data_IF_158316178913
#
_entry.id   IF_158316178913
#
_cell.length_a   1.000
_cell.length_b   1.000
_cell.length_c   1.000
_cell.angle_alpha   90.00
_cell.angle_beta   90.00
_cell.angle_gamma   90.00
#
_symmetry.space_group_name_H-M   'P 1'
#
loop_
_entity.id
_entity.type
_entity.pdbx_description
1 polymer ?
#
# COMPACT_ATOMS: atom_id res chain seq x y z
N UNK A 1 -14.96 9.10 -0.91
CA UNK A 1 -13.64 9.54 -1.23
C UNK A 1 -13.70 10.85 -0.09
N UNK A 2 -12.72 10.49 1.20
CA UNK A 2 -11.97 11.72 1.87
C UNK A 2 -11.76 13.14 1.16
N UNK A 3 -11.56 14.64 1.92
CA UNK A 3 -11.54 15.67 1.63
C UNK A 3 -11.06 16.35 2.82
N UNK A 4 -10.18 16.09 3.34
CA UNK A 4 -9.78 16.73 5.24
C UNK A 4 -8.46 17.79 4.41
N UNK A 5 -9.13 18.88 4.70
CA UNK A 5 -7.96 20.25 4.90
C UNK A 5 -7.00 20.00 5.76
N UNK A 6 -5.69 20.85 5.80
CA UNK A 6 -4.97 20.62 6.43
C UNK A 6 -5.19 21.12 7.99
N UNK A 7 -5.52 21.88 8.41
CA UNK A 7 -6.95 22.70 9.65
C UNK A 7 -7.16 21.26 9.76
N UNK A 8 -7.72 20.63 9.33
CA UNK A 8 -8.58 19.51 10.13
C UNK A 8 -7.97 18.19 10.51
N UNK A 9 -6.23 17.74 9.89
CA UNK A 9 -5.77 16.64 10.62
C UNK A 9 -5.32 17.21 11.73
N UNK A 10 -4.80 16.10 12.76
CA UNK A 10 -4.13 15.94 13.92
C UNK A 10 -3.09 14.78 14.12
N UNK A 11 -2.10 14.38 14.11
CA UNK A 11 -1.53 13.55 14.78
C UNK A 11 -1.84 12.33 15.45
N UNK A 12 -1.99 11.58 15.22
CA UNK A 12 -2.57 10.17 15.47
C UNK A 12 -3.83 10.06 15.03
N UNK A 13 -4.48 10.67 13.55
CA UNK A 13 -5.48 10.72 13.31
C UNK A 13 -4.85 8.72 12.43
N UNK A 14 -6.04 8.27 12.28
CA UNK A 14 -6.07 6.95 11.92
C UNK A 14 -6.59 6.50 9.94
N UNK A 15 -6.49 6.22 8.91
CA UNK A 15 -7.35 5.29 8.37
C UNK A 15 -7.24 4.39 7.43
N UNK A 16 -7.91 3.60 7.61
CA UNK A 16 -7.63 2.01 7.14
C UNK A 16 -8.92 1.90 5.73
N UNK A 17 -8.20 0.37 5.07
CA UNK A 17 -9.25 -0.08 4.12
C UNK A 17 -8.73 -1.49 3.89
N UNK A 18 -9.49 -2.29 3.41
CA UNK A 18 -9.28 -3.45 3.38
C UNK A 18 -9.01 -4.29 1.47
N UNK A 19 -8.38 -5.23 1.19
CA UNK A 19 -8.25 -5.68 -0.43
C UNK A 19 -8.20 -6.75 -0.33
N UNK A 20 -8.49 -7.50 -1.39
CA UNK A 20 -8.21 -9.03 -0.90
C UNK A 20 -7.16 -8.99 -2.69
N UNK A 21 -6.25 -9.91 -2.94
CA UNK A 21 -5.65 -9.90 -3.89
C UNK A 21 -6.19 -10.62 -4.76
N UNK A 22 -6.42 -10.59 -6.01
CA UNK A 22 -6.60 -11.76 -6.83
C UNK A 22 -5.76 -12.04 -8.34
N UNK A 23 -6.07 -12.69 -8.90
CA UNK A 23 -5.53 -13.00 -9.86
C UNK A 23 -5.82 -11.79 -11.33
N UNK A 24 -6.54 -11.66 -11.33
CA UNK A 24 -6.90 -10.02 -12.04
C UNK A 24 -5.94 -9.18 -12.10
N UNK A 25 -5.82 -8.80 -10.73
CA UNK A 25 -5.06 -7.65 -10.46
C UNK A 25 -4.06 -8.32 -10.90
N UNK A 26 -2.96 -9.04 -10.60
CA UNK A 26 -1.82 -10.04 -10.88
C UNK A 26 -1.40 -9.40 -12.71
N UNK A 27 -2.09 -9.86 -13.28
CA UNK A 27 -3.02 -9.80 -14.55
C UNK A 27 -2.57 -8.49 -15.23
N UNK A 28 -3.25 -7.56 -14.65
CA UNK A 28 -3.53 -5.90 -14.60
C UNK A 28 -1.87 -5.55 -14.46
N UNK A 29 -1.66 -5.90 -13.41
CA UNK A 29 0.02 -5.18 -13.15
C UNK A 29 0.80 -5.62 -13.80
N UNK A 30 1.04 -6.96 -14.32
CA UNK A 30 1.72 -7.72 -15.50
C UNK A 30 1.31 -6.45 -16.65
N UNK A 31 0.44 -6.10 -17.13
CA UNK A 31 -0.25 -5.56 -18.55
C UNK A 31 0.36 -4.15 -18.03
N UNK A 32 0.43 -3.61 -17.45
CA UNK A 32 0.91 -1.78 -16.74
C UNK A 32 2.42 -1.90 -16.65
N UNK A 33 3.54 -3.00 -16.12
CA UNK A 33 4.63 -2.68 -15.75
C UNK A 33 5.31 -3.47 -16.80
N UNK A 34 5.07 -4.78 -17.76
CA UNK A 34 5.61 -5.50 -18.86
C UNK A 34 6.48 -6.62 -17.64
N UNK A 35 6.41 -6.38 -16.24
CA UNK A 35 7.10 -7.73 -15.47
C UNK A 35 6.63 -8.77 -15.76
N UNK A 36 7.41 -9.80 -16.46
CA UNK A 36 7.11 -10.87 -16.61
C UNK A 36 7.91 -12.19 -15.94
N UNK A 37 8.40 -11.69 -14.97
CA UNK A 37 8.74 -12.38 -13.70
C UNK A 37 8.11 -13.70 -13.12
N UNK A 38 9.06 -15.03 -13.55
CA UNK A 38 8.37 -16.20 -13.53
C UNK A 38 7.59 -16.43 -11.89
N UNK A 39 8.86 -15.66 -10.94
CA UNK A 39 7.88 -15.55 -9.25
C UNK A 39 6.30 -15.18 -9.01
N UNK A 40 5.78 -14.74 -10.03
CA UNK A 40 4.45 -14.03 -10.29
C UNK A 40 3.70 -14.34 -10.98
N UNK A 41 4.06 -14.91 -12.01
CA UNK A 41 3.37 -15.78 -13.36
C UNK A 41 3.05 -17.08 -13.59
N UNK A 42 4.15 -18.01 -12.81
CA UNK A 42 4.54 -19.44 -12.64
C UNK A 42 4.00 -19.84 -11.27
N UNK A 43 2.85 -20.80 -11.42
CA UNK A 43 2.38 -21.53 -10.12
C UNK A 43 3.59 -22.38 -9.61
N UNK A 44 4.01 -23.34 -11.03
CA UNK A 44 5.21 -24.20 -10.75
C UNK A 44 6.25 -23.58 -10.03
N UNK A 45 6.77 -22.92 -11.11
CA UNK A 45 7.88 -22.00 -10.52
C UNK A 45 8.14 -21.11 -9.40
N UNK A 46 7.35 -20.62 -8.37
CA UNK A 46 6.74 -20.14 -7.39
C UNK A 46 7.05 -21.63 -6.41
N UNK A 47 5.94 -22.31 -6.21
CA UNK A 47 5.81 -24.09 -5.37
C UNK A 47 7.59 -24.20 -5.71
N UNK A 48 8.36 -24.55 -6.76
CA UNK A 48 9.85 -24.97 -6.65
C UNK A 48 10.55 -23.83 -5.61
N UNK A 49 10.57 -22.89 -5.43
CA UNK A 49 11.17 -21.86 -4.64
C UNK A 49 10.32 -21.71 -3.45
N UNK A 50 9.69 -22.93 -3.26
CA UNK A 50 9.36 -22.43 -1.54
C UNK A 50 8.22 -22.46 -0.95
N UNK A 51 7.07 -21.39 -2.25
CA UNK A 51 6.43 -20.87 -1.78
C UNK A 51 4.39 -21.62 -2.21
N UNK A 52 3.57 -21.54 -1.68
CA UNK A 52 2.15 -21.80 -1.74
C UNK A 52 1.41 -21.61 -3.19
N UNK A 53 2.18 -20.89 -4.23
CA UNK A 53 1.46 -20.53 -5.34
C UNK A 53 2.33 -19.53 -5.93
N UNK A 54 1.93 -18.58 -6.49
CA UNK A 54 2.07 -17.33 -7.33
C UNK A 54 2.63 -16.37 -6.13
N UNK A 55 4.01 -15.45 -6.32
CA UNK A 55 3.81 -14.13 -5.09
C UNK A 55 3.30 -13.29 -5.89
N UNK A 56 2.29 -12.38 -4.93
CA UNK A 56 1.91 -11.52 -5.60
C UNK A 56 3.16 -10.26 -5.46
N UNK A 57 2.98 -9.50 -7.06
CA UNK A 57 3.99 -7.79 -7.18
C UNK A 57 4.20 -7.22 -5.99
N UNK A 58 5.50 -7.11 -4.97
CA UNK A 58 5.51 -6.10 -4.25
C UNK A 58 5.26 -5.01 -4.51
N UNK A 59 5.49 -4.71 -5.72
CA UNK A 59 5.02 -3.14 -6.35
C UNK A 59 3.42 -3.06 -6.07
N UNK A 60 2.60 -4.24 -6.24
CA UNK A 60 1.50 -4.19 -6.85
C UNK A 60 0.84 -4.05 -5.25
N UNK A 61 1.29 -4.52 -3.94
CA UNK A 61 1.00 -4.23 -2.69
C UNK A 61 1.69 -2.72 -2.32
N UNK A 62 2.27 -2.71 -2.99
CA UNK A 62 2.56 -0.84 -2.49
C UNK A 62 2.13 0.13 -3.50
N UNK A 63 1.37 -0.18 -4.29
CA UNK A 63 0.22 0.62 -5.09
C UNK A 63 -1.00 1.13 -4.08
N UNK A 64 -1.35 0.36 -3.06
CA UNK A 64 -2.43 0.85 -2.24
C UNK A 64 -2.12 1.48 -1.44
N UNK A 65 -1.00 2.29 -1.54
CA UNK A 65 -0.90 3.12 -0.70
C UNK A 65 -0.86 4.41 -1.31
N UNK A 66 -1.14 4.44 -3.11
CA UNK A 66 -1.82 5.34 -3.38
C UNK A 66 -3.48 5.38 -3.15
N UNK A 67 -3.75 4.33 -3.23
CA UNK A 67 -5.23 4.67 -2.46
C UNK A 67 -5.58 5.42 -1.20
N UNK A 68 -4.41 4.57 -0.51
CA UNK A 68 -5.00 5.44 0.98
C UNK A 68 -4.70 6.84 1.49
N UNK A 69 -3.57 7.41 0.49
CA UNK A 69 -3.40 8.72 0.61
C UNK A 69 -4.59 9.44 -0.12
N UNK A 70 -5.00 8.79 -1.53
CA UNK A 70 -5.76 9.81 -2.49
C UNK A 70 -7.30 9.92 -2.24
N UNK A 71 -7.79 8.83 -1.24
CA UNK A 71 -8.87 8.36 -1.07
C UNK A 71 -9.35 8.69 0.34
N UNK A 72 -8.41 7.82 1.07
CA UNK A 72 -8.72 8.01 2.27
C UNK A 72 -8.32 9.45 3.30
N UNK A 73 -6.66 9.30 3.23
CA UNK A 73 -6.25 10.74 4.33
C UNK A 73 -4.92 11.20 3.16
N UNK A 74 -4.70 12.46 3.05
CA UNK A 74 -5.74 13.54 3.32
C UNK A 74 -7.02 13.59 2.28
N UNK A 75 -7.36 12.30 1.51
CA UNK A 75 -8.21 12.31 -0.02
C UNK A 75 -8.01 12.90 -1.04
N UNK A 76 -9.00 14.00 -1.51
CA UNK A 76 -8.86 14.53 -2.76
C UNK A 76 -7.67 15.38 -2.87
N UNK A 77 -7.45 15.83 -1.59
CA UNK A 77 -6.36 16.96 -1.97
C UNK A 77 -4.78 16.61 -1.65
N UNK A 78 -4.78 15.19 -1.77
CA UNK A 78 -3.40 14.37 -1.46
C UNK A 78 -2.49 14.58 -3.07
N UNK A 79 -1.50 15.34 -2.25
CA UNK A 79 -0.09 15.26 -3.57
C UNK A 79 0.87 14.65 -2.92
N UNK A 80 1.33 13.07 -3.37
CA UNK A 80 2.07 12.42 -2.73
C UNK A 80 3.74 12.64 -3.14
N UNK A 81 4.52 12.92 -2.17
CA UNK A 81 5.99 13.53 -2.48
C UNK A 81 6.95 12.25 -2.17
N UNK A 82 7.09 11.46 -1.03
CA UNK A 82 7.53 10.32 -0.83
C UNK A 82 6.91 9.37 -0.53
N UNK A 83 7.53 7.97 -0.58
CA UNK A 83 6.94 6.74 -0.19
C UNK A 83 8.66 5.98 0.13
N UNK A 84 8.59 5.51 1.20
CA UNK A 84 9.64 4.59 1.69
C UNK A 84 8.47 4.03 2.48
N UNK A 85 9.31 2.24 1.75
CA UNK A 85 8.90 0.89 1.98
C UNK A 85 9.69 -0.20 2.40
N UNK A 86 9.53 -1.09 3.34
CA UNK A 86 10.18 -2.48 3.54
C UNK A 86 9.31 -3.54 3.25
N UNK A 87 9.40 -4.43 2.13
CA UNK A 87 8.59 -5.71 2.43
C UNK A 87 8.92 -6.67 3.39
N UNK A 88 8.31 -6.74 4.16
CA UNK A 88 8.11 -7.92 5.68
C UNK A 88 7.84 -8.91 5.29
N UNK A 89 7.02 -10.04 4.01
CA UNK A 89 6.18 -10.83 3.85
C UNK A 89 5.88 -11.12 2.67
N UNK A 90 6.03 -12.19 1.53
CA UNK A 90 5.60 -12.21 0.86
C UNK A 90 3.58 -12.22 0.89
N UNK A 91 3.73 -12.31 -0.04
CA UNK A 91 1.93 -12.13 -0.32
C UNK A 91 1.89 -12.96 -1.25
N UNK A 92 0.09 -13.17 -1.22
CA UNK A 92 -0.49 -14.63 -2.28
C UNK A 92 -1.70 -13.93 -2.85
N UNK A 93 -2.14 -14.54 -3.81
CA UNK A 93 -3.44 -14.80 -4.42
C UNK A 93 -4.57 -15.16 -2.89
N UNK A 94 -5.34 -14.43 -3.01
CA UNK A 94 -6.60 -14.44 -2.13
C UNK A 94 -6.13 -14.13 -0.42
N UNK A 95 -4.88 -13.43 -0.44
CA UNK A 95 -4.56 -12.42 1.54
C UNK A 95 -5.40 -11.30 1.30
N UNK A 96 -6.14 -11.60 2.23
CA UNK A 96 -7.14 -10.33 2.43
C UNK A 96 -5.89 -8.99 3.46
N UNK A 97 -5.46 -8.33 2.53
CA UNK A 97 -4.77 -7.24 3.26
C UNK A 97 -5.64 -5.48 4.10
N UNK A 98 -4.80 -5.57 5.04
CA UNK A 98 -5.59 -4.41 5.59
C UNK A 98 -4.48 -3.08 5.61
N UNK A 99 -4.40 -1.87 5.13
CA UNK A 99 -3.98 -0.83 4.59
C UNK A 99 -4.20 -0.19 5.76
N UNK A 100 -2.85 0.43 6.53
CA UNK A 100 -3.12 1.43 7.43
C UNK A 100 -2.26 2.37 7.71
N UNK A 101 -2.76 3.74 7.55
CA UNK A 101 -1.95 4.82 7.67
C UNK A 101 -2.54 5.68 9.14
N UNK A 102 -1.22 6.21 9.83
CA UNK A 102 -1.61 7.29 10.72
C UNK A 102 -0.56 8.38 10.51
N UNK A 103 -1.07 9.70 10.96
CA UNK A 103 -0.38 10.66 11.22
C UNK A 103 0.39 10.57 12.32
N UNK A 104 1.91 10.85 11.90
CA UNK A 104 3.43 10.99 12.89
C UNK A 104 3.90 12.14 12.85
N UNK A 105 3.58 13.11 11.77
CA UNK A 105 4.34 14.46 11.84
C UNK A 105 3.22 15.22 10.67
N UNK A 106 2.56 16.59 11.21
CA UNK A 106 2.30 17.85 10.20
C UNK A 106 3.18 19.25 10.33
N UNK A 107 3.39 19.36 9.09
CA UNK A 107 4.52 20.62 9.20
C UNK A 107 4.10 21.98 8.35
N UNK A 108 3.03 22.94 9.26
CA UNK A 108 2.49 23.67 9.28
C UNK A 108 2.89 24.58 7.75
N UNK A 109 3.95 25.12 7.67
CA UNK A 109 4.99 25.64 7.04
C UNK A 109 4.67 25.53 5.25
N UNK A 110 4.77 24.12 5.54
CA UNK A 110 4.69 23.68 3.62
C UNK A 110 3.46 22.79 3.16
N UNK A 111 2.51 22.70 4.54
CA UNK A 111 1.37 21.86 4.32
C UNK A 111 1.43 20.53 3.99
N UNK A 112 2.39 19.86 5.05
CA UNK A 112 2.98 18.11 4.73
C UNK A 112 2.70 17.94 5.62
N UNK A 113 2.06 16.47 5.55
CA UNK A 113 1.99 15.52 6.58
C UNK A 113 2.67 14.34 6.30
N UNK A 114 2.78 13.64 7.28
CA UNK A 114 3.74 12.30 7.05
C UNK A 114 3.31 11.58 7.93
N UNK A 115 2.70 9.89 7.37
CA UNK A 115 2.43 8.87 7.31
C UNK A 115 3.25 7.60 7.80
N UNK A 116 2.73 6.94 8.93
CA UNK A 116 3.47 5.84 9.53
C UNK A 116 2.16 4.93 8.24
N UNK A 117 2.75 3.93 7.32
CA UNK A 117 1.50 3.17 6.62
C UNK A 117 2.62 1.90 7.32
N UNK A 118 1.09 0.97 7.46
CA UNK A 118 1.25 -0.53 7.59
C UNK A 118 -0.24 -1.49 6.78
N UNK A 119 0.64 -2.62 5.81
CA UNK A 119 -0.37 -3.63 5.76
C UNK A 119 -0.09 -4.67 6.13
N UNK A 120 -0.88 -5.07 6.60
CA UNK A 120 -1.29 -6.46 7.40
C UNK A 120 -1.97 -7.41 6.36
N UNK A 121 -1.63 -8.65 6.96
CA UNK A 121 -2.54 -10.11 6.02
C UNK A 121 -3.77 -10.55 7.30
N UNK A 122 -4.80 -11.57 6.52
CA UNK A 122 -5.51 -12.19 7.46
C UNK A 122 -4.94 -12.52 8.79
N UNK A 123 -3.63 -12.64 8.71
CA UNK A 123 -3.59 -13.40 10.11
C UNK A 123 -2.82 -12.42 10.87
N UNK A 124 -3.10 -10.94 10.65
CA UNK A 124 -2.58 -10.09 10.91
C UNK A 124 -0.95 -9.76 11.16
N UNK A 125 -0.18 -10.39 10.24
CA UNK A 125 1.27 -10.19 10.24
C UNK A 125 1.47 -9.11 8.90
N UNK A 126 2.22 -8.31 9.36
CA UNK A 126 3.04 -7.32 8.47
C UNK A 126 3.32 -7.70 7.11
N UNK A 127 3.24 -7.52 5.78
CA UNK A 127 3.44 -7.44 4.61
C UNK A 127 4.26 -6.37 4.62
N UNK A 128 3.85 -5.03 4.72
CA UNK A 128 4.72 -3.87 4.17
C UNK A 128 4.87 -2.87 5.61
N UNK A 129 5.62 -2.37 5.69
CA UNK A 129 5.70 -1.39 6.43
C UNK A 129 6.27 -0.20 6.30
N UNK A 130 5.87 1.05 6.33
CA UNK A 130 7.12 2.17 5.44
C UNK A 130 6.34 3.53 6.05
N UNK A 131 6.49 4.89 5.41
CA UNK A 131 6.49 6.09 5.52
C UNK A 131 5.85 6.89 3.85
N UNK A 132 5.12 7.64 4.26
CA UNK A 132 4.87 8.86 2.94
C UNK A 132 4.81 10.12 3.62
N UNK A 133 4.97 10.74 2.43
CA UNK A 133 5.82 12.33 2.68
C UNK A 133 4.18 12.93 1.79
N UNK A 134 3.74 13.57 2.27
CA UNK A 134 2.44 14.47 1.36
C UNK A 134 1.71 15.62 1.39
N UNK A 135 1.61 15.88 0.69
CA UNK A 135 0.91 17.52 0.77
C UNK A 135 -0.09 17.58 0.57
N UNK A 136 -1.49 18.80 1.32
CA UNK A 136 -2.12 19.04 1.57
C UNK A 136 -2.50 20.01 0.62
N UNK A 137 -2.86 20.10 -0.93
CA UNK A 137 -3.15 21.03 -1.49
C UNK A 137 -4.60 21.53 -2.58
#
# INVERSE_FOLDING_TARGET
>A
MNNYKFDELTVGMTESFKVTITEAMLEAFKGITGDVNPLHNDEEFAKAKGHPGRVAYGMLTASFLSTLAGVYIPGERSLIQQVETKFAKPVYIGDELTVTGEITELVESVQRLELKVTITNQDGKKVLRGTMGILVV
#
